data_IF_821675944266
#
_entry.id   IF_821675944266
#
_cell.length_a   1.000
_cell.length_b   1.000
_cell.length_c   1.000
_cell.angle_alpha   90.00
_cell.angle_beta   90.00
_cell.angle_gamma   90.00
#
_symmetry.space_group_name_H-M   'P 1'
#
loop_
_entity.id
_entity.type
_entity.pdbx_description
1 polymer ?
#
# COMPACT_ATOMS: atom_id res chain seq x y z
N UNK A 1 -31.09 -9.06 -6.99
CA UNK A 1 -30.75 -9.25 -8.39
C UNK A 1 -31.42 -10.77 -8.90
N UNK A 2 -31.81 -10.85 -10.53
CA UNK A 2 -31.93 -11.94 -11.34
C UNK A 2 -31.10 -11.95 -12.04
N UNK A 3 -31.36 -13.47 -12.68
CA UNK A 3 -30.34 -13.93 -14.12
C UNK A 3 -29.62 -14.94 -12.96
N UNK A 4 -29.39 -15.87 -14.50
CA UNK A 4 -28.05 -17.02 -14.10
C UNK A 4 -25.99 -16.13 -13.66
N UNK A 5 -25.99 -17.40 -12.56
CA UNK A 5 -24.44 -16.97 -12.05
C UNK A 5 -23.46 -18.21 -12.21
N UNK A 6 -22.60 -17.81 -12.43
CA UNK A 6 -21.71 -19.11 -11.93
C UNK A 6 -20.75 -18.48 -11.05
N UNK A 7 -20.74 -18.95 -9.32
CA UNK A 7 -20.53 -18.45 -7.98
C UNK A 7 -19.50 -19.43 -8.25
N UNK A 8 -18.10 -18.71 -7.61
CA UNK A 8 -16.39 -19.59 -7.45
C UNK A 8 -16.21 -18.86 -5.75
N UNK A 9 -15.71 -20.11 -5.27
CA UNK A 9 -14.91 -20.31 -4.18
C UNK A 9 -13.32 -20.69 -4.23
N UNK A 10 -12.68 -19.20 -4.29
CA UNK A 10 -11.38 -19.08 -4.64
C UNK A 10 -10.36 -20.12 -3.71
N UNK A 11 -9.45 -20.93 -4.53
CA UNK A 11 -8.53 -21.05 -3.45
C UNK A 11 -6.95 -21.45 -4.27
N UNK A 12 -5.90 -21.92 -3.72
CA UNK A 12 -4.77 -21.54 -4.11
C UNK A 12 -4.66 -23.18 -5.07
N UNK A 13 -4.62 -22.58 -6.68
CA UNK A 13 -4.26 -23.39 -7.45
C UNK A 13 -5.59 -24.15 -7.76
N UNK A 14 -6.68 -24.51 -7.37
CA UNK A 14 -7.55 -24.88 -7.67
C UNK A 14 -9.15 -24.26 -6.98
N UNK A 15 -10.00 -24.01 -7.58
CA UNK A 15 -11.75 -23.68 -6.60
C UNK A 15 -12.60 -23.87 -6.70
N UNK A 16 -14.04 -23.91 -6.52
CA UNK A 16 -14.49 -24.45 -6.78
C UNK A 16 -15.81 -23.94 -7.17
N UNK A 17 -16.36 -24.35 -8.37
CA UNK A 17 -17.53 -23.44 -9.22
C UNK A 17 -19.29 -24.31 -8.76
N UNK A 18 -20.03 -23.53 -8.97
CA UNK A 18 -21.26 -23.63 -8.93
C UNK A 18 -22.44 -23.40 -9.62
N UNK A 19 -22.87 -23.42 -10.74
CA UNK A 19 -24.20 -22.44 -11.45
C UNK A 19 -25.40 -22.46 -10.85
N UNK A 20 -25.98 -21.57 -10.94
CA UNK A 20 -27.28 -21.52 -10.54
C UNK A 20 -28.32 -20.56 -11.84
N UNK A 21 -29.17 -21.15 -12.09
CA UNK A 21 -30.38 -20.78 -12.93
C UNK A 21 -30.79 -18.87 -12.12
N UNK A 22 -31.20 -19.31 -11.13
CA UNK A 22 -31.69 -17.99 -10.19
C UNK A 22 -31.63 -18.33 -8.97
N UNK A 23 -32.37 -17.17 -7.99
CA UNK A 23 -31.79 -17.55 -6.72
C UNK A 23 -32.31 -19.12 -5.94
N UNK A 24 -31.85 -19.74 -5.36
CA UNK A 24 -32.41 -20.84 -4.94
C UNK A 24 -32.23 -22.21 -5.92
N UNK A 25 -31.89 -21.89 -7.01
CA UNK A 25 -32.05 -22.67 -8.39
C UNK A 25 -30.97 -23.02 -9.05
N UNK A 26 -30.19 -24.09 -8.47
CA UNK A 26 -28.48 -24.72 -8.54
C UNK A 26 -28.46 -25.30 -10.05
N UNK A 27 -28.17 -25.06 -10.67
CA UNK A 27 -27.16 -26.35 -11.88
C UNK A 27 -26.42 -27.41 -11.47
N UNK A 28 -26.70 -28.18 -11.36
CA UNK A 28 -26.43 -29.52 -10.43
C UNK A 28 -25.35 -28.88 -9.50
N UNK A 29 -24.51 -29.76 -8.95
CA UNK A 29 -23.41 -29.85 -7.78
C UNK A 29 -22.66 -28.99 -8.12
N UNK A 30 -21.84 -28.16 -7.17
CA UNK A 30 -20.53 -27.65 -6.97
C UNK A 30 -19.50 -28.61 -7.57
N UNK A 31 -18.67 -28.45 -8.22
CA UNK A 31 -17.39 -28.94 -8.68
C UNK A 31 -15.86 -28.66 -8.08
N UNK A 32 -15.07 -29.36 -8.08
CA UNK A 32 -13.84 -28.90 -8.57
C UNK A 32 -13.07 -28.57 -9.63
N UNK A 33 -12.54 -27.36 -9.97
CA UNK A 33 -11.85 -27.15 -11.09
C UNK A 33 -10.12 -26.49 -10.65
N UNK A 34 -9.07 -27.04 -11.30
CA UNK A 34 -7.79 -25.94 -11.60
C UNK A 34 -7.82 -25.23 -12.45
N UNK A 35 -6.71 -24.14 -11.69
CA UNK A 35 -6.23 -22.83 -12.70
C UNK A 35 -5.57 -23.15 -13.56
N UNK A 36 -6.03 -23.95 -14.70
CA UNK A 36 -5.74 -23.98 -15.90
C UNK A 36 -6.87 -24.38 -17.34
N UNK A 37 -6.28 -24.39 -18.23
CA UNK A 37 -6.95 -24.35 -19.46
C UNK A 37 -8.60 -25.37 -19.63
N UNK A 38 -7.51 -26.70 -19.30
CA UNK A 38 -8.95 -27.61 -18.83
C UNK A 38 -9.82 -27.27 -17.67
N UNK A 39 -9.36 -27.01 -16.60
CA UNK A 39 -10.54 -26.22 -15.22
C UNK A 39 -11.56 -25.17 -16.20
N UNK A 40 -10.43 -23.87 -16.85
CA UNK A 40 -11.23 -22.87 -17.29
C UNK A 40 -12.21 -23.47 -18.75
N UNK A 41 -12.25 -24.65 -18.92
CA UNK A 41 -12.87 -25.31 -20.02
C UNK A 41 -13.87 -25.90 -19.61
N UNK A 42 -14.16 -26.67 -18.40
CA UNK A 42 -15.36 -26.60 -17.38
C UNK A 42 -15.54 -25.86 -17.46
N UNK A 43 -15.89 -24.13 -16.79
CA UNK A 43 -16.27 -23.35 -16.48
C UNK A 43 -17.41 -22.67 -17.98
N UNK A 44 -16.48 -22.57 -18.81
CA UNK A 44 -16.82 -22.45 -20.07
C UNK A 44 -17.75 -22.93 -20.43
N UNK A 45 -18.30 -24.63 -20.58
CA UNK A 45 -18.75 -25.43 -20.56
C UNK A 45 -20.11 -25.14 -20.09
N UNK A 46 -19.87 -24.69 -18.72
CA UNK A 46 -21.04 -24.45 -17.22
C UNK A 46 -21.90 -23.12 -17.73
N UNK A 47 -21.05 -22.66 -18.59
CA UNK A 47 -21.72 -21.18 -18.60
C UNK A 47 -22.42 -21.55 -19.91
N UNK A 48 -22.16 -21.87 -21.05
CA UNK A 48 -22.71 -22.39 -22.32
C UNK A 48 -24.60 -22.68 -21.77
N UNK A 49 -24.23 -23.77 -20.98
CA UNK A 49 -25.54 -24.75 -20.41
C UNK A 49 -26.55 -24.01 -19.98
N UNK A 50 -25.65 -22.92 -18.77
CA UNK A 50 -26.70 -21.81 -18.13
C UNK A 50 -27.41 -21.19 -19.00
N UNK A 51 -26.62 -20.50 -20.14
CA UNK A 51 -27.31 -19.85 -20.83
C UNK A 51 -28.53 -20.72 -22.02
N UNK A 52 -28.43 -21.93 -22.37
CA UNK A 52 -28.80 -22.50 -23.24
C UNK A 52 -30.58 -22.73 -22.22
N UNK A 53 -30.49 -22.91 -20.95
CA UNK A 53 -31.53 -22.85 -20.45
C UNK A 53 -32.37 -21.67 -19.95
N UNK A 54 -31.35 -20.68 -19.36
CA UNK A 54 -32.12 -19.05 -19.70
C UNK A 54 -32.10 -18.27 -20.18
N UNK A 55 -31.37 -18.47 -21.30
CA UNK A 55 -31.56 -17.47 -22.94
C UNK A 55 -30.13 -15.96 -22.40
N UNK A 56 -29.67 -16.45 -21.23
CA UNK A 56 -29.06 -14.83 -20.63
C UNK A 56 -27.61 -15.31 -20.47
N UNK A 57 -26.42 -14.52 -20.36
CA UNK A 57 -24.85 -15.35 -20.29
C UNK A 57 -24.97 -15.03 -18.63
N UNK A 58 -24.72 -16.05 -18.46
CA UNK A 58 -24.42 -15.88 -16.67
C UNK A 58 -23.23 -15.01 -16.38
N UNK A 59 -23.07 -14.37 -15.20
CA UNK A 59 -22.47 -13.47 -14.39
C UNK A 59 -21.94 -14.49 -13.17
N UNK A 60 -20.49 -14.11 -13.46
CA UNK A 60 -19.41 -14.71 -12.78
C UNK A 60 -19.53 -14.19 -10.79
N UNK A 61 -19.63 -14.23 -9.80
CA UNK A 61 -19.32 -14.09 -8.91
C UNK A 61 -18.63 -14.99 -7.63
N UNK A 62 -17.57 -14.31 -7.39
CA UNK A 62 -16.53 -14.81 -6.51
C UNK A 62 -16.23 -13.82 -5.17
N UNK A 63 -15.58 -14.60 -3.88
CA UNK A 63 -15.35 -14.09 -3.19
C UNK A 63 -13.87 -13.52 -2.87
N UNK A 64 -13.57 -12.90 -2.87
CA UNK A 64 -11.93 -11.77 -2.95
C UNK A 64 -11.13 -12.67 -1.72
N UNK A 65 -9.98 -13.58 -2.91
CA UNK A 65 -9.07 -14.51 -1.80
C UNK A 65 -7.84 -13.43 -2.37
N UNK A 66 -7.70 -12.39 -2.59
CA UNK A 66 -5.86 -11.98 -2.45
C UNK A 66 -5.39 -12.44 -4.14
N UNK A 67 -4.30 -12.56 -4.17
CA UNK A 67 -3.58 -12.67 -5.19
C UNK A 67 -4.05 -14.25 -5.84
N UNK A 68 -4.70 -15.52 -5.27
CA UNK A 68 -5.21 -16.67 -5.27
C UNK A 68 -6.59 -16.80 -6.58
N UNK A 69 -7.13 -14.91 -6.33
CA UNK A 69 -8.15 -15.21 -7.18
C UNK A 69 -7.74 -14.56 -8.67
N UNK A 70 -7.09 -13.81 -9.01
CA UNK A 70 -5.79 -13.33 -10.09
C UNK A 70 -6.29 -14.14 -11.62
N UNK A 71 -5.44 -15.58 -11.81
CA UNK A 71 -5.45 -15.90 -12.64
C UNK A 71 -7.07 -16.73 -13.34
N UNK A 72 -8.19 -16.35 -11.97
CA UNK A 72 -9.56 -16.52 -12.34
C UNK A 72 -10.02 -15.37 -13.58
N UNK A 73 -9.93 -14.14 -12.28
CA UNK A 73 -10.10 -13.10 -12.65
C UNK A 73 -9.52 -12.37 -14.17
N UNK A 74 -8.26 -13.02 -14.54
CA UNK A 74 -7.96 -12.92 -15.58
C UNK A 74 -8.50 -13.67 -16.70
N UNK A 75 -9.11 -14.56 -16.62
CA UNK A 75 -9.93 -15.55 -17.90
C UNK A 75 -11.13 -15.24 -17.25
N UNK A 76 -11.92 -14.56 -16.86
CA UNK A 76 -13.00 -14.21 -16.57
C UNK A 76 -13.76 -12.65 -17.53
N UNK A 77 -12.50 -12.01 -17.32
CA UNK A 77 -12.09 -11.03 -17.94
C UNK A 77 -12.10 -11.12 -19.69
N UNK A 78 -11.15 -11.85 -19.69
CA UNK A 78 -10.73 -12.09 -21.66
C UNK A 78 -11.89 -12.88 -21.92
N UNK A 79 -12.71 -13.64 -21.24
CA UNK A 79 -14.28 -14.83 -21.21
C UNK A 79 -15.50 -13.56 -21.40
N UNK A 80 -14.73 -12.14 -20.89
CA UNK A 80 -16.59 -11.00 -21.35
C UNK A 80 -17.40 -11.65 -20.40
N UNK A 81 -17.18 -11.93 -19.26
CA UNK A 81 -18.09 -12.13 -18.01
C UNK A 81 -18.20 -10.93 -17.77
N UNK A 82 -19.54 -10.49 -16.84
CA UNK A 82 -19.66 -9.94 -16.17
C UNK A 82 -19.72 -10.03 -14.74
N UNK A 83 -18.61 -9.30 -14.12
CA UNK A 83 -18.41 -10.34 -12.59
C UNK A 83 -18.68 -9.08 -12.02
N UNK A 84 -18.94 -10.28 -10.44
CA UNK A 84 -19.22 -9.54 -8.86
C UNK A 84 -18.52 -10.19 -8.11
N UNK A 85 -17.79 -9.22 -7.12
CA UNK A 85 -16.81 -9.63 -6.47
C UNK A 85 -17.62 -9.13 -4.73
N UNK A 86 -17.70 -10.63 -3.85
CA UNK A 86 -18.20 -10.46 -2.56
C UNK A 86 -16.97 -10.17 -1.03
N UNK A 87 -17.55 -9.14 -0.67
CA UNK A 87 -16.36 -9.25 0.41
C UNK A 87 -16.18 -10.54 1.22
N UNK A 88 -15.16 -11.38 2.01
CA UNK A 88 -14.98 -12.36 2.99
C UNK A 88 -15.87 -11.94 4.15
N UNK A 89 -16.04 -10.83 4.55
CA UNK A 89 -16.85 -10.18 5.76
C UNK A 89 -18.50 -10.26 5.47
N UNK A 90 -19.04 -10.34 4.09
CA UNK A 90 -20.44 -10.69 4.05
C UNK A 90 -20.42 -11.95 3.52
N UNK A 91 -19.78 -12.97 3.11
CA UNK A 91 -19.59 -14.11 3.03
C UNK A 91 -19.87 -14.84 4.93
N UNK A 92 -18.77 -14.37 5.65
CA UNK A 92 -18.81 -14.56 7.05
C UNK A 92 -20.19 -14.13 7.97
N UNK A 93 -20.68 -13.08 7.49
CA UNK A 93 -21.91 -12.78 8.08
C UNK A 93 -22.98 -13.69 7.31
N UNK A 94 -23.18 -13.77 6.55
CA UNK A 94 -24.40 -14.62 6.14
C UNK A 94 -24.19 -16.17 6.11
N UNK A 95 -23.19 -16.69 6.40
CA UNK A 95 -22.67 -17.87 7.17
C UNK A 95 -23.24 -18.06 9.08
N UNK A 96 -22.94 -16.64 9.28
CA UNK A 96 -23.59 -16.58 10.80
C UNK A 96 -24.88 -16.75 11.32
N UNK A 97 -25.57 -16.39 9.73
CA UNK A 97 -27.16 -16.19 10.33
C UNK A 97 -27.90 -17.41 9.50
N UNK A 98 -26.98 -18.62 9.42
CA UNK A 98 -27.35 -19.54 9.37
C UNK A 98 -27.55 -20.59 10.33
N UNK A 99 -28.67 -21.04 10.98
CA UNK A 99 -29.00 -21.67 11.95
C UNK A 99 -27.83 -22.82 12.22
N UNK A 100 -27.24 -24.08 11.29
CA UNK A 100 -26.19 -24.86 11.29
C UNK A 100 -25.12 -24.79 10.61
N UNK A 101 -24.13 -23.22 11.26
CA UNK A 101 -22.89 -23.12 10.24
C UNK A 101 -22.44 -24.19 10.45
N UNK A 102 -22.51 -25.26 9.30
CA UNK A 102 -20.91 -26.11 8.40
C UNK A 102 -20.27 -25.30 7.45
N UNK A 103 -19.16 -25.80 7.48
CA UNK A 103 -18.13 -25.12 6.45
C UNK A 103 -17.63 -26.50 5.40
N UNK A 104 -18.14 -26.06 4.48
CA UNK A 104 -17.81 -27.38 3.00
C UNK A 104 -17.66 -25.92 2.11
N UNK A 105 -16.74 -26.63 1.17
CA UNK A 105 -16.37 -25.60 -0.13
C UNK A 105 -17.60 -25.76 -1.12
N UNK A 106 -18.33 -26.98 -1.12
CA UNK A 106 -19.59 -26.72 -2.08
C UNK A 106 -20.70 -26.16 -1.55
N UNK A 107 -20.74 -25.72 -0.27
CA UNK A 107 -21.73 -24.71 0.91
C UNK A 107 -21.00 -23.25 0.45
N UNK A 108 -20.08 -23.42 0.20
CA UNK A 108 -19.37 -21.78 0.33
C UNK A 108 -19.72 -20.81 -0.85
N UNK A 109 -19.93 -22.02 -2.20
CA UNK A 109 -20.40 -21.70 -3.33
C UNK A 109 -21.56 -21.31 -3.21
N UNK A 110 -22.63 -21.68 -2.81
CA UNK A 110 -23.76 -21.49 -2.51
C UNK A 110 -24.19 -20.07 -1.78
N UNK A 111 -23.17 -20.31 -0.46
CA UNK A 111 -23.31 -19.31 0.36
C UNK A 111 -22.95 -17.40 -0.74
N UNK A 112 -22.00 -18.05 -1.49
CA UNK A 112 -21.53 -16.65 -1.73
C UNK A 112 -22.87 -15.97 -3.34
N UNK A 113 -23.84 -17.66 -3.46
CA UNK A 113 -24.69 -16.94 -4.56
C UNK A 113 -25.59 -16.54 -3.55
N UNK A 114 -26.27 -17.22 -2.51
CA UNK A 114 -27.01 -16.23 -1.08
C UNK A 114 -26.76 -14.89 -1.41
N UNK A 115 -25.22 -13.99 -0.91
CA UNK A 115 -24.77 -12.65 -1.08
C UNK A 115 -25.55 -12.40 -2.17
N UNK A 116 -25.39 -12.48 -3.34
CA UNK A 116 -24.78 -11.79 -4.55
C UNK A 116 -26.84 -11.89 -5.05
N UNK A 117 -27.27 -12.88 -4.82
CA UNK A 117 -29.77 -13.07 -5.28
C UNK A 117 -29.99 -11.81 -3.65
N UNK A 118 -29.52 -11.65 -2.97
CA UNK A 118 -29.96 -11.11 -1.31
C UNK A 118 -29.90 -9.39 -1.30
N UNK A 119 -29.06 -8.97 -2.20
CA UNK A 119 -28.74 -7.57 -2.27
C UNK A 119 -28.02 -6.70 -3.55
N UNK A 120 -28.72 -5.31 -4.10
CA UNK A 120 -28.21 -4.93 -5.45
C UNK A 120 -26.63 -4.56 -5.39
N UNK A 121 -25.75 -5.75 -6.04
CA UNK A 121 -24.00 -5.43 -5.92
C UNK A 121 -24.05 -4.55 -7.58
N UNK A 122 -22.77 -3.78 -7.31
CA UNK A 122 -22.43 -3.64 -8.67
C UNK A 122 -21.90 -4.33 -9.41
N UNK A 123 -21.53 -4.52 -10.95
CA UNK A 123 -20.35 -5.14 -11.91
C UNK A 123 -18.84 -4.38 -10.99
N UNK A 124 -18.03 -5.72 -10.92
CA UNK A 124 -16.71 -5.30 -10.93
C UNK A 124 -16.12 -4.21 -11.86
N UNK A 125 -15.59 -3.15 -11.19
CA UNK A 125 -15.08 -2.58 -12.62
C UNK A 125 -13.50 -2.48 -12.88
N UNK A 126 -13.10 -2.76 -13.79
CA UNK A 126 -11.66 -3.67 -14.29
C UNK A 126 -10.97 -1.92 -14.23
N UNK A 127 -10.39 -1.92 -13.13
CA UNK A 127 -9.06 -0.77 -12.84
C UNK A 127 -8.35 -0.69 -14.54
N UNK A 128 -7.93 0.51 -15.14
CA UNK A 128 -6.93 0.33 -16.67
C UNK A 128 -5.66 -0.08 -15.62
N UNK A 129 -4.96 -0.56 -16.27
CA UNK A 129 -3.71 -1.02 -16.09
C UNK A 129 -3.04 0.06 -16.11
N UNK A 130 -2.86 0.96 -15.65
CA UNK A 130 -1.79 1.81 -15.43
C UNK A 130 -2.00 2.61 -13.88
N UNK A 131 -3.59 2.22 -13.61
CA UNK A 131 -3.95 2.79 -11.95
C UNK A 131 -3.22 1.08 -11.30
N UNK A 132 -3.49 0.08 -11.48
CA UNK A 132 -3.36 -1.49 -11.04
C UNK A 132 -1.77 -0.91 -11.16
N UNK A 133 -1.13 -0.80 -12.40
CA UNK A 133 0.59 -0.83 -12.04
C UNK A 133 0.98 0.16 -10.62
N UNK A 134 0.47 1.60 -11.11
CA UNK A 134 1.06 2.19 -9.76
C UNK A 134 0.40 2.05 -8.09
N UNK A 135 -0.94 1.31 -8.56
CA UNK A 135 -0.81 0.89 -7.01
C UNK A 135 0.25 -0.47 -6.45
N UNK A 136 0.39 -1.51 -7.49
CA UNK A 136 1.30 -2.51 -6.76
C UNK A 136 2.70 -1.44 -7.14
N UNK A 137 3.28 -0.77 -7.63
CA UNK A 137 4.11 0.09 -7.48
C UNK A 137 4.43 0.61 -6.24
N UNK A 138 3.37 1.17 -5.54
CA UNK A 138 3.06 2.57 -4.50
C UNK A 138 3.09 0.99 -3.04
N UNK A 139 2.68 0.57 -3.37
CA UNK A 139 2.98 -0.67 -2.32
C UNK A 139 3.95 -1.34 -1.96
N UNK A 140 4.61 -1.86 -2.88
CA UNK A 140 6.31 -2.54 -3.29
C UNK A 140 7.17 -1.50 -2.37
N UNK A 141 6.67 -0.01 -2.71
CA UNK A 141 7.67 1.39 -2.44
C UNK A 141 7.11 1.21 -0.58
N UNK A 142 5.96 1.05 -0.25
CA UNK A 142 5.56 1.75 1.66
C UNK A 142 6.36 -0.12 1.85
N UNK A 143 6.47 -1.29 1.26
CA UNK A 143 7.05 -1.92 1.89
C UNK A 143 8.44 -1.97 2.18
N UNK A 144 9.15 -1.59 0.90
CA UNK A 144 10.76 -1.24 1.31
C UNK A 144 10.98 0.02 1.98
N UNK A 145 9.93 0.83 2.02
CA UNK A 145 10.06 2.32 3.16
C UNK A 145 10.12 1.37 4.35
N UNK A 146 9.69 0.66 4.86
CA UNK A 146 9.38 0.09 5.69
C UNK A 146 10.36 -0.99 5.97
N UNK A 147 11.28 -1.39 5.37
CA UNK A 147 12.57 -1.92 5.26
C UNK A 147 13.91 -1.31 5.46
N UNK A 148 13.85 -0.05 4.87
CA UNK A 148 14.74 0.67 4.96
C UNK A 148 15.12 1.69 6.22
N UNK A 149 13.48 1.82 6.65
CA UNK A 149 13.88 2.53 8.10
C UNK A 149 14.35 1.63 9.19
N UNK A 150 14.01 0.25 9.15
CA UNK A 150 14.20 -0.53 10.24
C UNK A 150 16.25 -0.79 9.96
N UNK A 151 16.57 -0.82 9.10
CA UNK A 151 17.87 -1.14 8.31
C UNK A 151 18.58 -0.13 8.49
N UNK A 152 17.74 1.35 8.81
CA UNK A 152 18.41 2.84 8.82
C UNK A 152 18.74 2.71 10.22
N UNK A 153 17.61 1.94 11.40
CA UNK A 153 17.93 2.60 12.88
C UNK A 153 18.87 1.10 13.50
N UNK A 154 18.69 0.00 12.32
CA UNK A 154 20.19 -1.16 12.50
C UNK A 154 21.48 -0.74 12.94
N UNK A 155 21.62 0.57 11.23
CA UNK A 155 22.86 1.42 11.11
C UNK A 155 23.24 2.22 11.64
N UNK A 156 22.25 3.22 12.51
CA UNK A 156 22.65 4.21 13.12
C UNK A 156 22.82 3.54 14.78
N UNK A 157 22.33 2.55 15.10
CA UNK A 157 23.07 1.84 16.75
C UNK A 157 24.69 1.38 16.43
N UNK A 158 24.81 1.13 15.15
CA UNK A 158 26.06 -0.02 14.95
C UNK A 158 26.93 1.41 14.67
N UNK A 159 26.52 2.83 14.45
CA UNK A 159 26.99 3.97 13.90
C UNK A 159 27.95 4.46 14.83
N UNK A 160 26.82 4.53 16.09
CA UNK A 160 26.87 5.39 17.18
C UNK A 160 27.97 4.98 18.06
N UNK A 161 28.45 3.42 17.98
CA UNK A 161 29.63 2.52 18.55
C UNK A 161 30.91 2.84 18.18
N UNK A 162 30.55 2.60 16.50
CA UNK A 162 31.82 2.56 15.89
C UNK A 162 32.85 4.33 16.00
N UNK A 163 31.62 5.36 15.55
CA UNK A 163 31.44 6.84 15.17
C UNK A 163 30.65 7.17 15.56
N UNK A 164 31.05 7.67 17.29
CA UNK A 164 30.50 8.22 18.43
C UNK A 164 29.95 9.20 17.93
N UNK A 165 29.10 10.28 17.82
CA UNK A 165 28.77 11.84 17.24
C UNK A 165 28.82 11.91 15.99
N UNK A 166 28.74 11.38 15.13
CA UNK A 166 29.34 11.29 13.73
C UNK A 166 28.15 12.18 13.04
N UNK A 167 26.98 11.79 13.60
CA UNK A 167 26.00 12.62 13.25
C UNK A 167 26.32 14.29 13.19
N UNK A 168 26.76 15.05 14.21
CA UNK A 168 27.36 16.11 14.43
C UNK A 168 28.34 16.81 13.54
N UNK A 169 29.09 15.77 12.62
CA UNK A 169 29.86 15.72 11.32
C UNK A 169 28.80 16.11 10.46
N UNK A 170 27.84 15.05 10.14
CA UNK A 170 27.32 14.94 8.61
C UNK A 170 26.03 13.81 9.13
N UNK A 171 24.87 14.04 8.46
CA UNK A 171 23.84 13.69 8.66
C UNK A 171 24.19 11.93 8.21
N UNK A 172 23.80 10.94 9.87
CA UNK A 172 24.46 9.91 9.16
C UNK A 172 24.03 8.73 8.64
N UNK A 173 22.90 9.20 7.60
CA UNK A 173 22.41 8.09 6.35
C UNK A 173 22.90 9.28 5.28
N UNK A 174 23.27 10.27 5.28
CA UNK A 174 23.48 11.04 3.85
C UNK A 174 24.98 10.14 2.88
N UNK A 175 24.98 10.79 1.62
CA UNK A 175 25.74 9.76 1.04
C UNK A 175 27.24 10.13 1.49
N UNK A 176 27.56 11.25 1.99
CA UNK A 176 28.75 11.67 2.37
C UNK A 176 29.01 10.73 3.56
N UNK A 177 28.57 10.56 4.68
CA UNK A 177 28.40 9.68 5.89
C UNK A 177 28.59 8.04 5.21
N UNK A 178 27.79 8.08 4.35
CA UNK A 178 28.02 6.42 4.27
C UNK A 178 29.35 5.77 3.03
N UNK A 179 29.57 6.57 2.70
CA UNK A 179 30.58 6.60 1.84
C UNK A 179 31.92 6.85 2.61
N UNK A 180 31.99 7.61 3.51
CA UNK A 180 33.25 7.51 4.70
C UNK A 180 33.20 6.23 5.28
N UNK A 181 31.74 5.59 6.00
CA UNK A 181 31.62 4.72 6.68
C UNK A 181 32.29 3.15 5.56
N UNK A 182 32.04 3.08 4.91
CA UNK A 182 31.79 2.17 3.50
C UNK A 182 33.16 2.24 3.67
N UNK A 183 34.16 3.20 2.81
CA UNK A 183 35.42 3.41 2.91
C UNK A 183 36.00 2.96 4.14
N UNK A 184 36.29 3.45 5.33
CA UNK A 184 37.14 3.22 6.25
C UNK A 184 37.08 2.78 7.33
N UNK A 185 35.54 1.90 7.37
CA UNK A 185 35.36 1.37 8.26
C UNK A 185 34.91 2.00 9.81
N UNK A 186 36.75 2.42 10.16
CA UNK A 186 36.63 3.33 11.68
C UNK A 186 37.64 4.29 11.45
N UNK A 187 37.32 5.41 12.18
CA UNK A 187 38.02 6.29 12.47
C UNK A 187 39.68 6.51 12.43
N UNK A 188 40.29 5.95 13.05
CA UNK A 188 41.43 5.76 12.76
C UNK A 188 41.98 5.02 11.86
N UNK A 189 41.40 4.48 10.94
CA UNK A 189 41.71 4.14 9.19
C UNK A 189 41.93 5.69 8.28
N UNK A 190 41.39 6.62 8.97
CA UNK A 190 41.61 7.60 7.97
C UNK A 190 42.51 8.78 8.68
N UNK A 191 43.67 8.72 7.48
CA UNK A 191 45.35 8.78 7.43
C UNK A 191 45.20 10.49 6.88
N UNK A 192 44.49 10.55 5.49
CA UNK A 192 44.71 11.85 4.64
C UNK A 192 43.81 12.68 4.12
N UNK A 193 43.77 14.04 4.18
CA UNK A 193 42.26 14.83 3.29
C UNK A 193 42.13 14.28 1.76
N UNK A 194 43.49 13.79 1.66
CA UNK A 194 42.78 13.11 0.24
C UNK A 194 41.78 11.93 -0.03
N UNK A 195 42.01 10.96 1.00
CA UNK A 195 41.38 9.56 0.83
C UNK A 195 40.16 10.50 1.58
N UNK A 196 39.80 11.30 2.64
CA UNK A 196 38.38 11.34 2.70
C UNK A 196 37.41 12.56 1.52
N UNK A 197 38.72 13.22 0.51
CA UNK A 197 37.95 14.04 -0.44
C UNK A 197 37.34 12.92 -1.63
N UNK A 198 38.16 11.63 -1.74
CA UNK A 198 38.06 10.69 -2.84
C UNK A 198 36.74 9.77 -2.89
N UNK A 199 36.27 9.41 -0.98
CA UNK A 199 35.24 8.88 -0.13
C UNK A 199 33.78 9.70 -0.15
N UNK A 200 33.69 11.08 -0.87
CA UNK A 200 32.77 12.25 -1.34
C UNK A 200 32.98 12.61 -2.02
N UNK A 201 34.06 12.08 -3.41
CA UNK A 201 33.71 12.59 -4.97
C UNK A 201 32.42 12.40 -5.65
N UNK A 202 31.89 13.13 -6.29
CA UNK A 202 30.68 13.40 -7.12
C UNK A 202 29.35 13.42 -6.02
N UNK A 203 29.57 13.41 -4.33
CA UNK A 203 28.64 13.84 -3.83
C UNK A 203 28.07 14.99 -3.91
N UNK A 204 27.12 15.28 -4.00
CA UNK A 204 26.25 16.21 -3.94
C UNK A 204 26.15 17.04 -1.86
N UNK A 205 26.78 17.76 -1.69
CA UNK A 205 26.53 18.20 -0.49
C UNK A 205 25.38 19.44 0.11
N UNK A 206 24.69 19.50 1.08
CA UNK A 206 23.72 20.40 1.03
C UNK A 206 24.12 22.30 1.19
N UNK A 207 23.35 22.96 1.03
CA UNK A 207 23.42 24.37 0.91
C UNK A 207 24.56 25.40 1.57
N UNK A 208 24.55 24.88 3.41
CA UNK A 208 25.18 25.24 3.98
C UNK A 208 26.97 24.72 4.57
N UNK A 209 27.49 23.53 3.33
CA UNK A 209 28.49 22.56 4.01
C UNK A 209 29.20 22.46 2.61
N UNK A 210 30.77 23.24 2.59
CA UNK A 210 31.34 22.83 1.12
C UNK A 210 32.31 21.56 1.54
N UNK A 211 32.45 21.29 0.06
CA UNK A 211 33.48 19.88 0.18
C UNK A 211 34.41 20.08 1.52
N UNK A 212 35.52 21.20 1.18
CA UNK A 212 36.28 21.58 2.26
C UNK A 212 36.31 21.68 3.81
N UNK A 213 35.07 21.98 3.61
CA UNK A 213 34.79 21.96 4.98
C UNK A 213 34.57 20.69 5.90
N UNK A 214 33.44 19.42 4.97
CA UNK A 214 33.11 18.44 5.29
C UNK A 214 34.74 17.64 5.92
N UNK A 215 35.48 17.93 4.94
CA UNK A 215 36.92 17.57 4.97
C UNK A 215 37.51 17.84 5.98
N UNK A 216 37.58 18.88 6.58
CA UNK A 216 38.32 19.54 7.29
C UNK A 216 37.51 18.84 8.88
N UNK A 217 36.29 18.93 8.93
CA UNK A 217 35.03 18.38 10.12
C UNK A 217 35.61 16.90 10.36
N UNK A 218 35.48 16.25 9.17
CA UNK A 218 36.16 14.98 8.94
C UNK A 218 37.17 14.33 9.57
N UNK A 219 38.46 15.09 9.67
CA UNK A 219 39.82 15.37 9.92
C UNK A 219 40.35 15.75 11.13
N UNK A 220 38.90 16.79 11.98
CA UNK A 220 39.49 17.24 13.53
C UNK A 220 38.51 16.31 13.76
N UNK A 221 37.29 15.29 13.87
CA UNK A 221 36.46 14.47 14.25
C UNK A 221 37.34 13.24 14.66
N UNK A 222 38.48 12.63 13.72
CA UNK A 222 39.55 11.55 14.03
C UNK A 222 40.32 11.63 15.07
N UNK A 223 40.42 13.40 15.34
CA UNK A 223 41.44 13.94 16.36
C UNK A 223 40.50 14.04 17.60
N UNK A 224 39.59 14.25 17.70
CA UNK A 224 38.95 14.69 18.85
C UNK A 224 38.10 13.81 19.43
N UNK A 225 37.72 12.35 18.59
CA UNK A 225 36.40 11.68 19.27
C UNK A 225 37.33 10.30 19.31
N UNK A 226 37.05 9.43 20.26
CA UNK A 226 37.19 7.95 20.65
C UNK A 226 36.09 6.92 19.70
N UNK A 227 36.81 5.73 18.78
CA UNK A 227 35.31 4.48 18.73
C UNK A 227 35.31 3.72 20.25
N UNK A 228 34.44 3.33 20.34
CA UNK A 228 33.95 2.09 21.13
C UNK A 228 34.75 1.19 20.96
N UNK A 229 35.33 0.71 19.80
CA UNK A 229 35.85 -0.40 19.45
C UNK A 229 36.98 -0.53 18.76
N UNK A 230 37.70 -1.40 18.94
CA UNK A 230 39.33 -1.52 17.58
C UNK A 230 38.70 -1.37 16.80
N UNK A 231 39.69 -1.55 15.75
CA UNK A 231 39.61 -0.92 13.60
C UNK A 231 39.37 -2.54 13.97
N UNK A 232 39.83 -3.32 14.18
CA UNK A 232 39.64 -5.19 13.64
C UNK A 232 38.24 -5.73 14.32
N UNK A 233 37.24 -5.28 14.96
CA UNK A 233 36.56 -5.17 15.77
C UNK A 233 35.05 -5.79 14.51
N UNK A 234 34.79 -6.95 15.10
CA UNK A 234 33.51 -7.21 14.19
C UNK A 234 32.62 -6.56 13.71
N UNK A 235 32.14 -5.03 14.83
CA UNK A 235 31.21 -4.53 14.68
C UNK A 235 32.04 -3.12 13.57
N UNK A 236 32.83 -3.45 13.41
CA UNK A 236 33.26 -2.51 11.86
C UNK A 236 33.04 -3.13 10.67
N UNK A 237 32.83 -4.67 10.67
CA UNK A 237 32.46 -4.62 9.57
C UNK A 237 30.97 -4.88 9.51
N UNK A 238 30.42 -4.98 10.46
CA UNK A 238 28.79 -5.25 10.53
C UNK A 238 28.18 -3.80 9.98
N UNK A 239 28.98 -2.82 10.56
CA UNK A 239 28.61 -1.20 10.33
C UNK A 239 29.08 -0.88 9.01
N UNK A 240 30.01 -1.26 8.33
CA UNK A 240 30.38 -1.35 6.73
C UNK A 240 28.48 -1.67 6.14
N UNK A 241 28.62 -2.91 6.44
CA UNK A 241 27.59 -4.18 5.27
C UNK A 241 26.38 -3.57 6.01
N UNK A 242 25.93 -2.45 6.78
CA UNK A 242 24.99 -1.88 7.31
C UNK A 242 24.36 -0.63 6.25
N UNK A 243 25.91 -0.06 6.00
CA UNK A 243 26.00 0.60 5.60
C UNK A 243 25.76 0.76 4.12
N UNK A 244 25.91 -0.56 3.41
CA UNK A 244 26.07 -0.91 2.05
C UNK A 244 24.69 -0.81 2.11
N UNK A 245 23.61 -1.39 2.67
CA UNK A 245 22.68 -1.90 2.90
C UNK A 245 21.53 -0.60 2.82
N UNK A 246 22.21 0.50 3.74
CA UNK A 246 21.03 1.77 3.88
C UNK A 246 21.21 2.49 2.20
N UNK A 247 22.53 2.54 1.81
CA UNK A 247 22.80 2.80 0.62
C UNK A 247 21.75 2.19 -0.57
N UNK A 248 22.41 0.99 -0.31
CA UNK A 248 21.14 0.05 -1.77
C UNK A 248 19.51 0.45 -1.74
N UNK A 249 19.42 0.28 -0.18
CA UNK A 249 17.60 0.69 0.03
C UNK A 249 17.12 1.86 -0.67
N UNK A 250 17.89 2.97 -0.17
CA UNK A 250 17.70 4.34 -0.41
C UNK A 250 17.81 4.47 -1.92
N UNK A 251 18.82 3.59 -2.46
CA UNK A 251 18.66 3.96 -4.09
C UNK A 251 17.69 3.28 -5.10
N UNK A 252 17.01 1.70 -4.16
CA UNK A 252 16.52 1.11 -4.67
C UNK A 252 14.55 2.25 -4.43
N UNK A 253 14.33 2.43 -3.09
CA UNK A 253 13.38 3.61 -2.92
C UNK A 253 13.19 4.74 -4.11
N UNK A 254 14.32 5.29 -4.61
CA UNK A 254 14.62 6.35 -5.90
C UNK A 254 14.38 5.64 -7.02
N UNK A 255 14.58 4.74 -6.89
CA UNK A 255 14.53 3.73 -8.79
C UNK A 255 13.02 3.73 -9.14
N UNK A 256 12.39 3.15 -7.31
CA UNK A 256 11.02 2.64 -7.44
C UNK A 256 9.88 3.62 -7.81
N UNK A 257 10.55 5.45 -7.15
CA UNK A 257 10.03 6.71 -6.85
C UNK A 257 9.45 7.44 -8.22
N UNK A 258 11.05 6.79 -9.23
CA UNK A 258 11.44 7.71 -10.47
C UNK A 258 10.27 6.87 -11.48
N UNK A 259 10.20 5.81 -11.70
CA UNK A 259 9.30 4.48 -12.79
C UNK A 259 7.69 5.08 -12.34
N UNK A 260 7.02 5.23 -10.89
CA UNK A 260 6.17 5.76 -10.60
C UNK A 260 5.68 7.21 -11.13
N UNK A 261 6.49 8.04 -11.02
CA UNK A 261 6.52 9.52 -11.58
C UNK A 261 6.38 9.36 -13.03
N UNK A 262 7.48 8.64 -13.57
CA UNK A 262 7.03 8.54 -15.35
C UNK A 262 5.86 8.19 -15.81
N UNK A 263 5.14 7.24 -14.91
CA UNK A 263 3.76 6.81 -15.58
C UNK A 263 2.64 7.84 -14.45
N UNK A 264 2.86 8.65 -13.68
CA UNK A 264 1.75 9.39 -13.30
C UNK A 264 2.06 10.94 -14.18
N UNK A 265 2.66 11.27 -14.53
CA UNK A 265 3.55 12.47 -15.14
C UNK A 265 2.18 12.44 -16.54
N UNK A 266 1.54 11.30 -17.00
CA UNK A 266 0.61 11.31 -17.95
C UNK A 266 -0.54 11.36 -17.85
N UNK A 267 -0.79 11.25 -16.09
CA UNK A 267 -2.39 11.30 -15.45
C UNK A 267 -2.60 12.82 -15.20
N UNK A 268 -3.67 13.70 -15.86
CA UNK A 268 -4.31 15.09 -15.21
C UNK A 268 -4.44 14.99 -14.10
N UNK A 269 -5.09 13.98 -13.09
CA UNK A 269 -4.89 13.79 -11.46
C UNK A 269 -3.55 14.34 -10.96
N UNK A 270 -2.93 13.87 -11.57
CA UNK A 270 -1.27 14.05 -10.98
C UNK A 270 -0.91 15.25 -10.65
N UNK A 271 -1.18 16.35 -11.94
CA UNK A 271 -0.71 17.89 -11.87
C UNK A 271 -2.52 18.79 -10.85
N UNK A 272 -3.26 18.06 -11.10
CA UNK A 272 -4.66 18.51 -10.18
C UNK A 272 -3.99 18.68 -8.27
N UNK A 273 -3.32 17.18 -7.80
CA UNK A 273 -3.38 16.94 -6.62
C UNK A 273 -2.12 17.55 -6.45
N UNK A 274 -1.09 18.24 -7.27
CA UNK A 274 0.60 18.56 -7.12
C UNK A 274 -0.09 20.75 -6.49
N UNK A 275 -1.20 20.74 -7.10
CA UNK A 275 -1.65 22.22 -6.90
C UNK A 275 -2.36 22.27 -5.66
N UNK A 276 -2.29 21.00 -4.96
CA UNK A 276 -2.76 21.39 -3.38
C UNK A 276 -1.76 21.62 -2.69
N UNK A 277 -1.85 22.83 -1.88
CA UNK A 277 -0.01 22.87 -1.10
C UNK A 277 -0.19 21.89 0.08
N UNK A 278 0.72 21.67 -0.04
CA UNK A 278 1.84 20.38 1.22
C UNK A 278 1.49 18.99 0.37
N UNK A 279 1.18 19.22 -1.16
CA UNK A 279 0.62 17.44 -1.70
C UNK A 279 2.16 17.46 -2.52
N UNK A 280 3.33 16.65 -2.55
CA UNK A 280 4.22 16.80 -3.31
C UNK A 280 3.98 15.46 -4.13
N UNK A 281 5.17 15.06 -5.01
CA UNK A 281 5.41 14.23 -5.82
C UNK A 281 4.92 12.75 -5.11
N UNK A 282 5.44 12.30 -4.46
CA UNK A 282 5.47 10.87 -3.85
C UNK A 282 4.00 10.74 -2.95
N UNK A 283 3.70 12.07 -2.69
CA UNK A 283 2.16 12.26 -1.70
C UNK A 283 0.99 12.00 -2.77
N UNK A 284 1.37 12.88 -4.01
CA UNK A 284 0.34 12.68 -5.20
C UNK A 284 0.27 11.58 -5.66
N UNK A 285 1.57 10.76 -6.05
CA UNK A 285 1.38 9.07 -6.65
C UNK A 285 0.69 8.06 -5.59
N UNK A 286 1.08 8.16 -4.10
CA UNK A 286 0.44 7.48 -3.17
C UNK A 286 -1.06 7.38 -3.04
N UNK A 287 -1.62 9.10 -3.65
CA UNK A 287 -2.90 9.35 -3.51
C UNK A 287 -3.25 8.58 -4.79
N UNK A 288 -2.77 8.96 -5.82
CA UNK A 288 -3.83 8.52 -7.39
C UNK A 288 -3.20 6.64 -7.08
N UNK A 289 -2.45 6.18 -7.14
CA UNK A 289 -2.51 4.56 -6.68
C UNK A 289 -3.33 4.25 -6.12
N UNK A 290 -3.85 4.73 -4.62
CA UNK A 290 -4.69 4.25 -3.88
C UNK A 290 -6.10 4.35 -4.22
N UNK A 291 -6.32 5.43 -4.71
CA UNK A 291 -7.92 6.06 -5.49
C UNK A 291 -7.53 5.32 -6.86
N UNK A 292 -7.21 5.14 -7.64
CA UNK A 292 -7.11 5.10 -9.04
C UNK A 292 -8.10 5.81 -9.84
N UNK A 293 -8.80 5.32 -10.66
CA UNK A 293 -9.54 6.51 -11.64
C UNK A 293 -11.01 6.85 -10.47
N UNK A 294 -11.07 8.12 -10.36
CA UNK A 294 -11.77 9.07 -9.57
C UNK A 294 -13.37 8.96 -9.91
N UNK A 295 -13.37 8.17 -11.35
CA UNK A 295 -14.72 8.75 -12.02
C UNK A 295 -15.57 7.30 -11.28
N UNK A 296 -15.01 6.29 -10.64
CA UNK A 296 -15.54 4.89 -10.32
C UNK A 296 -16.88 5.74 -8.99
N UNK A 297 -16.24 7.10 -8.32
CA UNK A 297 -16.99 7.32 -7.20
C UNK A 297 -17.92 8.63 -7.48
N UNK A 298 -18.98 8.00 -7.38
CA UNK A 298 -20.51 9.20 -7.19
C UNK A 298 -20.22 10.41 -6.60
N UNK A 299 -19.91 10.42 -5.64
CA UNK A 299 -19.48 11.50 -4.72
C UNK A 299 -18.41 11.57 -4.03
N UNK A 300 -18.57 12.22 -3.39
CA UNK A 300 -17.15 12.79 -1.67
C UNK A 300 -17.81 12.25 -1.04
N UNK A 301 -18.58 11.37 -0.86
CA UNK A 301 -18.97 9.95 0.31
C UNK A 301 -18.55 8.90 -0.25
N UNK A 302 -18.88 8.37 -1.06
CA UNK A 302 -18.26 7.11 -1.96
C UNK A 302 -16.78 6.48 -1.42
N UNK A 303 -15.99 8.30 -1.92
CA UNK A 303 -14.81 7.99 -1.35
C UNK A 303 -14.92 7.98 -0.25
N UNK A 304 -15.02 8.77 0.60
CA UNK A 304 -15.01 8.99 2.14
C UNK A 304 -15.03 7.59 2.79
N UNK A 305 -16.04 6.80 2.49
CA UNK A 305 -16.54 5.39 2.84
C UNK A 305 -15.13 4.29 1.90
N UNK A 306 -14.50 4.38 0.94
CA UNK A 306 -14.01 3.61 0.24
C UNK A 306 -12.73 4.17 1.16
N UNK A 307 -12.04 4.75 1.63
CA UNK A 307 -11.24 5.42 2.69
C UNK A 307 -11.03 4.66 4.68
N UNK A 308 -12.63 4.72 4.61
CA UNK A 308 -12.80 4.20 5.87
C UNK A 308 -12.55 5.24 6.83
N UNK A 309 -13.13 6.51 6.51
CA UNK A 309 -12.81 7.60 7.29
C UNK A 309 -14.47 8.18 8.13
N UNK A 310 -15.58 7.16 7.17
CA UNK A 310 -16.94 7.43 7.45
C UNK A 310 -17.28 7.24 9.16
N UNK A 311 -17.82 8.11 10.06
CA UNK A 311 -18.14 7.76 11.14
C UNK A 311 -18.96 6.45 11.34
N UNK A 312 -18.73 5.76 12.80
CA UNK A 312 -19.72 5.01 13.06
C UNK A 312 -20.97 5.24 13.42
N UNK A 313 -22.18 4.77 13.26
CA UNK A 313 -23.15 5.21 13.23
C UNK A 313 -23.54 3.76 14.87
N UNK A 314 -23.83 4.37 16.04
CA UNK A 314 -24.62 3.87 16.96
C UNK A 314 -26.02 4.45 17.28
N UNK A 315 -27.04 4.07 16.62
CA UNK A 315 -28.27 4.40 17.10
C UNK A 315 -29.03 3.39 17.98
N UNK A 316 -29.04 3.00 19.03
CA UNK A 316 -30.16 2.66 20.15
C UNK A 316 -30.71 3.34 20.19
N UNK A 317 -32.27 3.56 20.10
CA UNK A 317 -33.82 4.45 20.84
C UNK A 317 -32.97 5.57 20.70
N UNK A 318 -33.02 6.28 22.19
CA UNK A 318 -32.95 7.74 22.55
C UNK A 318 -31.37 7.59 22.76
N UNK A 319 -30.35 6.82 22.88
CA UNK A 319 -28.94 7.25 22.91
C UNK A 319 -28.80 7.25 21.67
N UNK A 320 -28.09 8.35 20.93
CA UNK A 320 -26.98 8.64 20.26
C UNK A 320 -25.62 8.56 20.58
N UNK A 321 -24.54 7.89 20.24
CA UNK A 321 -23.58 7.96 20.48
C UNK A 321 -22.30 8.99 20.51
N UNK A 322 -22.78 9.38 21.46
CA UNK A 322 -21.36 11.30 21.13
C UNK A 322 -20.18 10.55 20.93
N UNK A 323 -19.20 11.42 20.01
CA UNK A 323 -17.63 10.78 19.97
C UNK A 323 -17.10 9.41 19.31
N UNK A 324 -17.98 9.18 17.88
CA UNK A 324 -18.10 8.00 17.06
C UNK A 324 -16.35 7.97 16.72
N UNK A 325 -15.99 6.67 16.54
CA UNK A 325 -14.58 7.06 15.82
C UNK A 325 -15.20 6.38 14.33
N UNK A 326 -14.25 6.94 13.65
CA UNK A 326 -14.17 6.04 12.01
C UNK A 326 -14.13 4.55 12.10
N UNK A 327 -14.95 4.80 10.52
CA UNK A 327 -15.07 2.92 10.68
C UNK A 327 -13.98 1.91 10.66
N UNK A 328 -13.05 2.60 10.06
CA UNK A 328 -11.49 2.18 9.37
C UNK A 328 -11.71 0.60 8.70
N UNK A 329 -13.23 0.43 7.58
CA UNK A 329 -13.65 -0.63 7.29
C UNK A 329 -12.54 -0.27 5.84
N UNK A 330 -12.20 0.10 5.61
CA UNK A 330 -11.62 1.13 4.46
C UNK A 330 -9.72 1.27 3.88
N UNK A 331 -9.61 1.31 2.53
CA UNK A 331 -8.59 1.62 2.72
C UNK A 331 -7.15 2.18 3.65
N UNK A 332 -6.59 1.62 4.11
CA UNK A 332 -5.71 1.81 5.57
C UNK A 332 -4.38 2.92 4.70
N UNK A 333 -3.50 2.18 3.70
CA UNK A 333 -2.22 2.77 3.05
C UNK A 333 -3.20 4.77 2.56
N UNK A 334 -4.20 4.55 2.13
CA UNK A 334 -5.17 6.18 1.69
C UNK A 334 -5.07 6.79 3.17
N UNK A 335 -5.72 6.30 4.07
CA UNK A 335 -5.37 6.98 5.05
C UNK A 335 -4.34 7.64 5.82
N UNK A 336 -3.78 6.48 5.73
CA UNK A 336 -2.27 6.92 6.06
C UNK A 336 -2.10 8.21 4.95
N UNK A 337 -1.76 8.01 3.93
CA UNK A 337 -1.14 8.87 2.92
C UNK A 337 -1.89 10.32 3.36
N UNK A 338 -3.35 10.65 3.57
CA UNK A 338 -3.87 11.92 4.31
C UNK A 338 -3.78 12.32 5.18
N UNK A 339 -3.13 11.60 6.24
CA UNK A 339 -2.89 11.97 7.14
C UNK A 339 -1.07 12.63 7.39
N UNK A 340 -0.49 11.90 6.46
CA UNK A 340 0.68 12.90 6.42
C UNK A 340 0.54 14.22 5.20
N UNK A 341 -0.45 13.98 4.55
CA UNK A 341 -0.61 15.16 3.67
C UNK A 341 -0.97 16.31 4.82
N UNK A 342 -2.14 16.22 5.43
CA UNK A 342 -2.77 16.93 6.24
C UNK A 342 -1.69 17.86 7.39
N UNK A 343 -0.40 16.49 7.69
CA UNK A 343 0.24 16.64 8.79
C UNK A 343 1.53 18.16 8.27
N UNK A 344 1.84 17.25 6.96
CA UNK A 344 2.49 18.69 6.22
C UNK A 344 2.20 20.18 5.71
N UNK A 345 0.75 20.06 5.43
CA UNK A 345 0.01 21.03 5.35
C UNK A 345 0.20 21.98 6.90
N UNK A 346 -0.55 21.62 7.73
CA UNK A 346 -0.51 21.88 9.23
C UNK A 346 0.69 22.83 9.64
N UNK A 347 2.06 21.64 9.01
CA UNK A 347 3.74 22.52 9.55
C UNK A 347 3.95 23.56 8.75
N UNK A 348 3.73 23.61 6.97
CA UNK A 348 4.60 23.90 6.61
C UNK A 348 3.43 24.94 5.69
N UNK A 349 2.10 25.05 5.63
CA UNK A 349 0.79 25.54 5.28
C UNK A 349 0.17 25.81 6.10
N UNK A 350 0.11 26.64 7.26
CA UNK A 350 -0.97 26.74 8.34
C UNK A 350 -1.82 27.86 7.95
N UNK A 351 -1.62 28.73 6.88
CA UNK A 351 -2.51 29.77 6.30
C UNK A 351 -3.40 29.09 5.27
N UNK A 352 -3.16 28.20 4.60
CA UNK A 352 -3.87 27.11 3.47
C UNK A 352 -5.40 27.47 4.19
N UNK A 353 -6.50 27.15 3.42
CA UNK A 353 -7.84 26.87 4.09
C UNK A 353 -7.84 25.47 4.69
N UNK A 354 -7.44 24.03 4.39
CA UNK A 354 -6.67 22.98 5.14
C UNK A 354 -6.79 23.32 6.87
N UNK A 355 -5.31 24.05 6.31
CA UNK A 355 -4.17 24.62 7.91
C UNK A 355 -5.39 25.64 9.00
N UNK A 356 -6.15 26.35 8.32
CA UNK A 356 -7.34 27.11 9.14
C UNK A 356 -8.46 26.48 8.96
N UNK A 357 -8.87 25.49 8.41
CA UNK A 357 -9.75 24.76 8.89
C UNK A 357 -9.85 23.82 10.06
N UNK A 358 -8.16 23.27 10.08
CA UNK A 358 -8.07 22.31 11.37
C UNK A 358 -7.83 23.36 12.28
N UNK A 359 -6.95 24.14 12.50
CA UNK A 359 -7.00 25.26 13.50
C UNK A 359 -8.25 25.89 14.06
N UNK A 360 -9.35 26.17 13.40
CA UNK A 360 -10.85 26.25 13.77
C UNK A 360 -10.94 25.39 14.64
N UNK A 361 -11.02 23.92 14.13
CA UNK A 361 -11.66 22.89 14.92
C UNK A 361 -11.09 22.45 16.39
N UNK A 362 -9.54 22.55 16.01
CA UNK A 362 -8.82 22.72 17.36
C UNK A 362 -9.15 23.55 18.44
N UNK A 363 -9.90 24.76 18.07
CA UNK A 363 -10.06 25.86 19.14
C UNK A 363 -11.66 25.96 19.30
N UNK A 364 -12.24 24.63 18.57
CA UNK A 364 -13.29 23.66 19.41
C UNK A 364 -13.59 23.12 20.22
N UNK A 365 -12.36 22.69 20.41
CA UNK A 365 -11.70 21.34 21.21
C UNK A 365 -12.08 20.54 21.06
N UNK A 366 -11.57 19.59 19.51
CA UNK A 366 -11.34 18.85 18.61
C UNK A 366 -9.52 18.11 19.01
N UNK A 367 -9.66 17.16 19.16
CA UNK A 367 -8.02 16.81 19.30
C UNK A 367 -7.27 16.73 17.80
N UNK A 368 -6.11 16.76 17.56
CA UNK A 368 -5.42 17.38 16.01
C UNK A 368 -5.97 16.14 15.19
N UNK A 369 -6.37 14.91 15.79
CA UNK A 369 -6.63 13.55 15.04
C UNK A 369 -8.00 13.62 14.86
N UNK A 370 -8.62 14.15 15.08
CA UNK A 370 -10.10 14.49 14.83
C UNK A 370 -10.51 15.80 14.59
N UNK A 371 -10.05 16.75 14.74
CA UNK A 371 -9.91 18.19 13.50
C UNK A 371 -9.77 17.79 12.05
#
# INVERSE_FOLDING_TARGET
MEGPIISFDVSKGCSHAQGFLSSGKPLGKAFKFEHNMEGYGKISELSKRLKEKTGVNPSAVYEFTGVYAMPLLAFLIDSGFTIYQISPLESAKMRKAEIRPTKNDSLDCSTIAKVYYGRPLRPLSIPDQTYSDLREMSRQYQYELGVAIEEKNRYHRCLDAVWPLFDQVTAYDSKASLNIVIKFGHPSNIKTRRGVASAIEGVLLGSHTTRDDLIEDVIEYTKTHNSGCTPNSYLVQETIEMAKRVKREKERLREVLERMLEIAAKLPEFQLLKSIPGIKDTSALRLIAEIGDISKYNDAKALVAYIGLDPMVLQSGKNTGEHLHITKKGNKFLRCTLYLCVTNILTHYPDSKIGKFVTKKKNDGLCQKAA
#
